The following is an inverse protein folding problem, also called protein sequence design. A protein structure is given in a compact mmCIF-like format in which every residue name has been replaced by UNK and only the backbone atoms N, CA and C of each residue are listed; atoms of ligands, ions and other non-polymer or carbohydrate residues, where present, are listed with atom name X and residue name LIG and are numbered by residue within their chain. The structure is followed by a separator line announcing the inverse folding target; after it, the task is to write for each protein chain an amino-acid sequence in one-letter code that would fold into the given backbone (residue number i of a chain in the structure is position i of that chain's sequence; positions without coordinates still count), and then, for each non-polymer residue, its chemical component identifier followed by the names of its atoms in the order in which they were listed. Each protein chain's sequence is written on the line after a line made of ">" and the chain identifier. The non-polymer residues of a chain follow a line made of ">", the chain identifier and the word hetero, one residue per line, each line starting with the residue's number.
data_IF_010326585548
#
_entry.id   IF_010326585548
#
_cell.length_a   1.000
_cell.length_b   1.000
_cell.length_c   1.000
_cell.angle_alpha   90.00
_cell.angle_beta   90.00
_cell.angle_gamma   90.00
#
_symmetry.space_group_name_H-M   'P 1'
#
loop_
_entity.id
_entity.type
_entity.pdbx_description
1 polymer ?
#
# COMPACT_ATOMS: atom_id res chain seq x y z
N UNK A 1 5.93 4.82 -12.73
CA UNK A 1 6.03 3.73 -12.33
C UNK A 1 6.28 2.36 -13.35
N UNK A 2 7.13 1.76 -13.30
CA UNK A 2 7.92 1.17 -13.94
C UNK A 2 7.75 -0.47 -13.91
N UNK A 3 7.43 -1.41 -14.35
CA UNK A 3 7.09 -2.72 -14.27
C UNK A 3 8.51 -3.39 -14.72
N UNK A 4 9.38 -4.11 -14.25
CA UNK A 4 10.53 -4.99 -14.32
C UNK A 4 10.43 -6.27 -14.09
N UNK A 5 11.91 -7.14 -14.44
CA UNK A 5 11.29 -8.29 -14.21
C UNK A 5 11.17 -9.05 -12.10
N UNK A 6 11.94 -7.95 -11.84
CA UNK A 6 11.68 -8.47 -10.05
C UNK A 6 10.29 -7.74 -9.52
N UNK A 7 9.49 -6.94 -10.43
CA UNK A 7 7.90 -6.41 -9.67
C UNK A 7 7.86 -5.10 -10.37
N UNK A 8 7.00 -4.32 -9.62
CA UNK A 8 6.76 -2.91 -10.14
C UNK A 8 8.09 -1.97 -9.17
N UNK A 9 8.14 -0.99 -9.76
CA UNK A 9 9.18 -0.08 -9.38
C UNK A 9 8.52 1.17 -9.42
N UNK A 10 8.40 2.12 -8.27
CA UNK A 10 7.81 3.30 -7.87
C UNK A 10 9.10 4.52 -8.16
N UNK A 11 9.03 5.12 -8.80
CA UNK A 11 9.86 6.57 -8.88
C UNK A 11 9.55 7.83 -8.87
N UNK A 12 10.13 8.59 -7.76
CA UNK A 12 9.64 9.90 -8.28
C UNK A 12 9.88 10.62 -9.52
N UNK A 13 8.91 11.20 -9.98
CA UNK A 13 8.89 11.92 -11.98
C UNK A 13 10.10 12.88 -11.46
N UNK A 14 10.42 13.85 -10.14
CA UNK A 14 11.49 14.60 -10.05
C UNK A 14 12.24 14.16 -8.68
N UNK A 15 13.46 14.05 -8.52
CA UNK A 15 13.87 14.47 -7.15
C UNK A 15 13.56 15.18 -6.36
N UNK A 16 13.02 16.79 -6.49
CA UNK A 16 12.19 17.23 -5.25
C UNK A 16 10.79 17.57 -5.34
N UNK A 17 10.41 16.46 -5.81
CA UNK A 17 8.50 16.34 -6.25
C UNK A 17 7.80 16.03 -4.61
N UNK A 18 7.42 17.25 -4.36
CA UNK A 18 6.64 17.44 -2.91
C UNK A 18 5.00 16.28 -2.98
N UNK A 19 4.76 15.63 -4.10
CA UNK A 19 3.93 14.39 -4.20
C UNK A 19 4.17 13.57 -3.70
N UNK A 20 3.85 12.70 -2.28
CA UNK A 20 4.22 11.26 -1.96
C UNK A 20 3.87 10.39 -2.93
N UNK A 21 4.63 10.03 -3.28
CA UNK A 21 4.21 8.44 -4.19
C UNK A 21 3.49 7.55 -3.79
N UNK A 22 2.36 7.04 -4.45
CA UNK A 22 1.23 6.17 -4.13
C UNK A 22 0.94 5.05 -5.23
N UNK A 23 0.58 4.27 -4.60
CA UNK A 23 -0.42 3.19 -5.86
C UNK A 23 -1.64 3.20 -5.14
N UNK A 24 -2.44 2.46 -5.95
CA UNK A 24 -4.31 2.63 -5.32
C UNK A 24 -4.86 1.40 -6.56
N UNK A 25 -5.70 0.77 -5.42
CA UNK A 25 -6.42 -0.24 -6.34
C UNK A 25 -8.04 0.26 -5.67
N UNK A 26 -9.07 0.49 -6.67
CA UNK A 26 -10.50 0.95 -6.31
C UNK A 26 -11.12 -0.60 -6.46
N UNK A 27 -12.52 -0.51 -6.55
CA UNK A 27 -13.45 -1.64 -7.07
C UNK A 27 -13.66 -2.64 -6.76
N UNK A 28 -12.99 -3.25 -5.16
CA UNK A 28 -12.68 -3.85 -4.57
C UNK A 28 -13.96 -4.27 -3.83
N UNK A 29 -14.75 -5.19 -2.85
CA UNK A 29 -15.51 -5.84 -2.10
C UNK A 29 -14.78 -6.50 -1.12
N UNK A 30 -14.06 -6.26 0.04
CA UNK A 30 -13.30 -6.62 0.97
C UNK A 30 -14.13 -6.42 2.46
N UNK A 31 -14.64 -7.39 2.87
CA UNK A 31 -15.51 -7.15 4.39
C UNK A 31 -14.04 -7.46 5.09
N UNK A 32 -13.81 -6.75 5.90
CA UNK A 32 -12.61 -6.48 7.55
C UNK A 32 -12.95 -7.91 8.84
N UNK A 33 -12.28 -7.59 9.17
CA UNK A 33 -10.63 -7.05 9.32
C UNK A 33 -10.19 -7.96 7.87
N UNK A 34 -8.81 -6.36 6.79
CA UNK A 34 -8.26 -6.73 6.48
C UNK A 34 -6.72 -7.10 6.63
N UNK A 35 -5.65 -8.16 6.37
CA UNK A 35 -4.50 -8.44 6.46
C UNK A 35 -4.19 -8.25 5.53
N UNK A 36 -2.82 -7.05 5.47
CA UNK A 36 -2.23 -6.88 4.28
C UNK A 36 -0.48 -7.50 4.57
N UNK A 37 0.19 -8.00 3.57
CA UNK A 37 0.88 -8.51 3.17
C UNK A 37 1.91 -7.75 1.92
N UNK A 38 2.98 -7.48 2.31
CA UNK A 38 3.76 -6.50 1.45
C UNK A 38 4.94 -6.56 1.10
N UNK A 39 5.54 -7.11 -0.15
CA UNK A 39 7.38 -6.81 0.50
C UNK A 39 8.08 -5.83 -0.75
N UNK A 40 8.79 -5.89 -0.14
CA UNK A 40 9.53 -4.60 -0.58
C UNK A 40 10.67 -4.17 0.15
N UNK A 41 11.43 -3.53 -1.40
CA UNK A 41 12.98 -2.49 -0.55
C UNK A 41 12.24 -1.03 -1.06
N UNK A 42 13.24 -0.48 -0.30
CA UNK A 42 13.04 1.18 0.06
C UNK A 42 14.37 1.93 -0.34
N UNK A 43 14.67 2.92 -1.28
CA UNK A 43 15.64 3.35 -1.23
C UNK A 43 16.15 4.69 -0.39
N UNK A 44 15.33 4.63 0.35
CA UNK A 44 15.15 5.64 1.56
C UNK A 44 14.56 5.03 2.93
N UNK A 45 15.09 5.37 4.23
CA UNK A 45 13.96 5.40 5.50
C UNK A 45 12.73 6.32 5.19
N UNK A 46 11.30 6.07 6.29
CA UNK A 46 10.58 6.75 6.05
C UNK A 46 8.80 6.05 6.60
N UNK A 47 7.96 6.46 6.14
CA UNK A 47 6.54 6.15 6.53
C UNK A 47 6.02 5.30 5.07
N UNK A 48 5.62 4.11 5.18
CA UNK A 48 4.54 3.50 3.80
C UNK A 48 3.35 3.58 4.92
N UNK A 49 2.34 3.90 4.11
CA UNK A 49 0.86 4.58 4.86
C UNK A 49 -0.13 3.78 4.03
N UNK A 50 -1.02 3.05 4.42
CA UNK A 50 -2.52 2.72 4.35
C UNK A 50 -3.38 3.49 4.32
N UNK A 51 -3.61 3.91 3.21
CA UNK A 51 -5.30 4.81 3.64
C UNK A 51 -6.03 4.02 2.58
N UNK A 52 -7.42 4.05 3.15
CA UNK A 52 -8.70 3.02 2.79
C UNK A 52 -10.74 3.95 2.77
N UNK A 53 -11.01 3.69 2.01
CA UNK A 53 -12.21 4.25 1.83
C UNK A 53 -13.18 2.29 1.76
N UNK A 54 -14.65 3.16 3.18
CA UNK A 54 -15.57 1.92 2.88
C UNK A 54 -15.93 2.66 1.84
N UNK A 55 -16.97 1.59 1.29
CA UNK A 55 -18.47 2.08 0.38
C UNK A 55 -19.42 3.04 0.61
N UNK A 56 -19.37 3.52 2.04
CA UNK A 56 -19.82 4.43 2.48
C UNK A 56 -19.26 6.46 2.51
N UNK A 57 -17.70 6.16 2.48
CA UNK A 57 -17.23 7.39 2.54
C UNK A 57 -16.43 7.46 0.98
N UNK A 58 -17.29 9.18 0.93
CA UNK A 58 -16.90 10.49 -0.17
C UNK A 58 -15.19 10.21 0.04
N UNK A 59 -14.55 10.34 1.04
CA UNK A 59 -12.99 10.68 0.65
C UNK A 59 -12.17 9.59 1.96
N UNK A 60 -10.98 9.66 2.16
CA UNK A 60 -10.37 8.98 2.78
C UNK A 60 -10.66 9.74 4.20
N UNK A 61 -10.97 9.15 5.02
CA UNK A 61 -11.20 9.29 6.57
C UNK A 61 -9.75 9.55 7.10
N UNK A 62 -9.48 9.98 8.29
CA UNK A 62 -8.17 10.10 9.15
C UNK A 62 -8.34 8.69 9.22
N UNK A 63 -9.25 8.61 10.49
CA UNK A 63 -8.84 7.14 11.01
C UNK A 63 -9.03 6.10 9.98
N UNK A 64 -9.51 6.08 8.87
CA UNK A 64 -9.38 4.83 7.98
C UNK A 64 -7.89 5.24 7.19
N UNK A 65 -6.57 4.95 8.38
CA UNK A 65 -5.70 4.81 7.63
C UNK A 65 -4.13 4.44 8.81
N UNK A 66 -3.26 3.71 8.31
CA UNK A 66 -2.29 3.17 9.37
C UNK A 66 -0.95 3.71 8.85
N UNK A 67 0.27 3.98 9.14
CA UNK A 67 1.55 3.89 8.49
C UNK A 67 2.39 3.29 9.75
N UNK A 68 3.29 3.02 9.12
CA UNK A 68 4.37 1.87 9.82
C UNK A 68 5.92 2.66 9.23
N UNK A 69 6.94 2.92 10.38
CA UNK A 69 8.27 2.78 9.71
C UNK A 69 8.81 2.00 9.21
N UNK A 70 9.55 2.44 8.26
CA UNK A 70 10.62 1.88 7.03
C UNK A 70 11.70 2.20 6.90
N UNK A 71 12.95 1.20 7.08
CA UNK A 71 13.87 0.93 6.83
C UNK A 71 14.37 1.81 5.25
N UNK A 72 15.55 1.90 4.69
CA UNK A 72 16.42 1.86 3.77
C UNK A 72 16.97 0.37 3.51
N UNK A 73 16.54 -0.58 2.73
CA UNK A 73 17.14 -1.76 2.53
C UNK A 73 17.10 -1.77 1.39
N UNK A 74 18.53 -2.40 0.71
CA UNK A 74 18.82 -3.42 -0.49
C UNK A 74 18.23 -4.79 -0.50
N UNK A 75 17.71 -5.30 0.14
CA UNK A 75 16.99 -6.35 0.64
C UNK A 75 15.89 -6.15 0.89
N UNK A 76 14.74 -7.67 0.37
CA UNK A 76 13.38 -7.42 0.39
C UNK A 76 13.04 -7.83 1.96
N UNK A 77 11.76 -6.88 2.12
CA UNK A 77 11.31 -6.84 3.51
C UNK A 77 9.92 -6.71 3.32
N UNK A 78 9.96 -7.57 4.13
CA UNK A 78 7.64 -8.33 4.32
C UNK A 78 7.59 -7.04 5.51
N UNK A 79 6.27 -6.51 5.56
CA UNK A 79 5.73 -5.69 6.12
C UNK A 79 4.00 -6.14 6.08
N UNK A 80 3.33 -6.43 7.54
CA UNK A 80 2.25 -6.86 7.73
C UNK A 80 1.67 -5.51 8.50
N UNK A 81 0.09 -5.48 8.14
CA UNK A 81 -0.77 -4.37 8.63
C UNK A 81 -2.26 -5.17 8.83
N UNK A 82 -2.90 -4.22 9.92
CA UNK A 82 -4.23 -4.76 9.55
C UNK A 82 -4.98 -3.67 9.40
N UNK A 83 -6.23 -3.57 8.30
CA UNK A 83 -6.92 -2.80 8.05
C UNK A 83 -8.53 -2.81 8.63
N UNK A 84 -8.60 -1.92 9.52
CA UNK A 84 -9.68 -2.57 10.29
C UNK A 84 -10.92 -1.44 9.78
N UNK A 85 -12.54 -2.01 9.81
CA UNK A 85 -13.27 -1.37 8.89
C UNK A 85 -14.68 -2.37 9.47
N UNK A 86 -15.82 -1.76 9.60
CA UNK A 86 -17.23 -2.33 10.11
C UNK A 86 -17.69 -2.17 8.90
N UNK A 87 -17.18 -2.02 7.52
CA UNK A 87 -18.14 -2.12 5.96
C UNK A 87 -17.22 -2.51 5.64
N UNK A 88 -17.38 -2.88 4.08
CA UNK A 88 -16.75 -3.38 3.40
C UNK A 88 -15.61 -2.27 2.85
N UNK A 89 -14.20 -2.31 2.67
CA UNK A 89 -13.60 -2.31 1.82
C UNK A 89 -13.24 -1.78 0.40
N UNK A 90 -13.35 -0.79 -0.30
CA UNK A 90 -13.50 -0.52 -1.53
C UNK A 90 -12.64 0.21 -2.82
N UNK A 91 -11.52 0.69 -1.68
CA UNK A 91 -10.57 1.73 -2.49
C UNK A 91 -9.28 1.65 -1.32
N UNK A 92 -8.52 1.36 -1.73
CA UNK A 92 -7.22 1.33 -0.85
C UNK A 92 -6.17 1.96 -1.63
N UNK A 93 -5.30 3.06 -0.61
CA UNK A 93 -3.82 3.55 -1.34
C UNK A 93 -2.83 3.50 -0.23
N UNK A 94 -1.51 2.52 -1.05
CA UNK A 94 -0.54 2.98 -0.28
C UNK A 94 0.74 3.47 -0.47
N UNK A 95 0.98 4.54 0.64
CA UNK A 95 1.82 5.44 0.35
C UNK A 95 3.35 5.53 0.61
N UNK A 96 4.18 5.52 -0.41
CA UNK A 96 5.41 4.51 0.05
C UNK A 96 6.58 6.31 0.15
N UNK A 97 7.60 6.03 1.10
CA UNK A 97 8.84 7.01 1.64
C UNK A 97 9.02 7.63 0.11
N UNK A 98 9.80 8.48 0.22
CA UNK A 98 10.51 9.31 -1.01
C UNK A 98 12.01 8.74 -1.55
N UNK A 99 12.34 9.04 -3.07
CA UNK A 99 13.33 8.00 -3.61
C UNK A 99 12.15 6.81 -4.10
N UNK A 100 13.44 5.67 -4.74
CA UNK A 100 12.73 4.68 -5.19
C UNK A 100 12.33 3.26 -4.30
N UNK A 101 11.25 2.72 -4.12
CA UNK A 101 10.31 2.18 -4.26
C UNK A 101 10.36 0.83 -4.42
N UNK A 102 10.88 -0.26 -4.58
CA UNK A 102 10.85 -1.45 -5.53
C UNK A 102 9.86 -2.61 -4.65
N UNK A 103 8.65 -3.24 -4.89
CA UNK A 103 7.41 -4.17 -4.79
C UNK A 103 7.23 -5.33 -5.61
N UNK A 104 7.68 -6.12 -4.58
CA UNK A 104 7.81 -7.62 -5.33
C UNK A 104 5.86 -8.10 -5.26
N UNK A 105 5.57 -7.84 -4.12
CA UNK A 105 4.01 -7.57 -3.66
C UNK A 105 3.02 -7.18 -3.21
N UNK A 106 1.61 -6.84 -3.05
CA UNK A 106 1.09 -6.38 -2.17
C UNK A 106 -0.04 -7.40 -1.93
N UNK A 107 -0.62 -7.93 -0.95
CA UNK A 107 -1.95 -8.65 -0.38
C UNK A 107 -2.37 -8.12 0.56
N UNK A 108 -3.75 -7.95 0.10
CA UNK A 108 -5.22 -8.22 0.99
C UNK A 108 -5.75 -9.17 0.77
N UNK A 109 -6.14 -9.99 2.18
CA UNK A 109 -6.78 -10.74 2.40
C UNK A 109 -7.90 -10.27 3.76
N UNK A 110 -9.16 -10.52 2.98
CA UNK A 110 -9.90 -10.88 4.19
C UNK A 110 -9.81 -11.71 4.94
N UNK A 111 -11.22 -11.88 5.83
CA UNK A 111 -11.10 -12.50 7.23
C UNK A 111 -11.88 -13.95 6.50
N UNK A 112 -12.67 -13.95 5.69
CA UNK A 112 -13.27 -14.95 4.52
C UNK A 112 -12.41 -15.55 3.38
N UNK A 113 -11.40 -15.19 3.30
CA UNK A 113 -10.18 -16.07 2.50
C UNK A 113 -9.98 -15.15 1.32
N UNK A 114 -10.90 -14.42 0.62
CA UNK A 114 -10.80 -13.18 -0.60
C UNK A 114 -9.54 -12.94 -0.47
N UNK A 115 -8.92 -12.83 -1.92
CA UNK A 115 -7.48 -12.33 -1.94
C UNK A 115 -7.04 -11.06 -3.06
N UNK A 116 -6.98 -10.02 -2.69
CA UNK A 116 -6.79 -8.89 -3.93
C UNK A 116 -5.62 -8.62 -3.65
N UNK A 117 -4.69 -8.68 -4.77
CA UNK A 117 -3.01 -7.84 -4.79
C UNK A 117 -3.18 -7.00 -5.53
N UNK A 118 -2.61 -6.09 -5.56
CA UNK A 118 -2.38 -4.29 -6.00
C UNK A 118 -1.37 -4.03 -7.01
N UNK A 119 -0.57 -5.21 -7.59
CA UNK A 119 0.62 -5.20 -8.16
C UNK A 119 0.30 -6.22 -9.69
N UNK A 120 -0.74 -6.37 -9.75
CA UNK A 120 -1.61 -7.23 -11.12
C UNK A 120 -2.30 -5.89 -11.46
#
# INVERSE_FOLDING_TARGET
>A
MNVTSEGLQIAPQKPDAKQIPFITRNGMSLVGPISVSMVVKTASSGAIGFAWRNSADTLFAVENRVNFSVEKSDQWQTIRASLYSESKIIHVRVHFPSGITSIKSIELKSANGKTVTLTD
#
